data_IF_361350497703
#
_entry.id   IF_361350497703
#
_cell.length_a   1.000
_cell.length_b   1.000
_cell.length_c   1.000
_cell.angle_alpha   90.00
_cell.angle_beta   90.00
_cell.angle_gamma   90.00
#
_symmetry.space_group_name_H-M   'P 1'
#
loop_
_entity.id
_entity.type
_entity.pdbx_description
1 polymer ?
#
# COMPACT_ATOMS: atom_id res chain seq x y z
N UNK A 1 18.77 -1.04 -29.75
CA UNK A 1 17.94 -0.42 -28.78
C UNK A 1 16.51 -1.28 -28.88
N UNK A 2 16.53 -2.71 -27.97
CA UNK A 2 15.53 -3.82 -28.45
C UNK A 2 14.61 -3.19 -26.89
N UNK A 3 13.62 -3.05 -27.67
CA UNK A 3 12.64 -2.28 -26.83
C UNK A 3 11.37 -3.44 -26.36
N UNK A 4 12.13 -3.88 -25.90
CA UNK A 4 11.68 -5.27 -24.46
C UNK A 4 10.21 -4.66 -23.75
N UNK A 5 9.02 -4.94 -24.52
CA UNK A 5 7.71 -5.24 -24.66
C UNK A 5 7.24 -5.67 -23.06
N UNK A 6 6.95 -4.93 -22.34
CA UNK A 6 6.89 -5.04 -20.93
C UNK A 6 5.37 -6.84 -20.78
N UNK A 7 5.92 -7.34 -20.23
CA UNK A 7 5.13 -8.87 -20.04
C UNK A 7 3.58 -8.64 -19.77
N UNK A 8 3.06 -9.35 -20.51
CA UNK A 8 1.07 -9.31 -20.64
C UNK A 8 0.67 -10.38 -19.05
N UNK A 9 0.45 -10.35 -19.00
CA UNK A 9 -0.01 -11.19 -17.92
C UNK A 9 -1.96 -11.25 -17.33
N UNK A 10 -2.27 -12.13 -18.00
CA UNK A 10 -3.83 -12.88 -17.67
C UNK A 10 -4.39 -13.76 -17.07
N UNK A 11 -5.18 -12.69 -16.39
CA UNK A 11 -6.09 -13.27 -15.79
C UNK A 11 -7.75 -13.54 -16.13
N UNK A 12 -7.89 -14.52 -16.17
CA UNK A 12 -9.36 -14.96 -16.03
C UNK A 12 -10.10 -15.73 -14.88
N UNK A 13 -11.49 -14.54 -14.82
CA UNK A 13 -12.45 -14.88 -13.65
C UNK A 13 -13.59 -15.64 -14.17
N UNK A 14 -14.02 -16.04 -13.31
CA UNK A 14 -15.30 -16.90 -13.61
C UNK A 14 -16.35 -16.54 -12.68
N UNK A 15 -17.72 -15.78 -13.10
CA UNK A 15 -18.50 -15.26 -12.14
C UNK A 15 -19.72 -15.68 -13.22
N UNK A 16 -21.01 -15.86 -12.21
CA UNK A 16 -22.78 -16.23 -12.71
C UNK A 16 -23.41 -14.93 -13.31
N UNK A 17 -22.80 -14.19 -12.49
CA UNK A 17 -23.64 -13.04 -12.66
C UNK A 17 -22.38 -11.55 -12.38
N UNK A 18 -23.10 -10.38 -13.05
CA UNK A 18 -22.35 -9.02 -12.68
C UNK A 18 -22.34 -8.69 -11.15
N UNK A 19 -23.40 -9.26 -10.40
CA UNK A 19 -23.88 -8.56 -8.92
C UNK A 19 -22.82 -9.01 -8.41
N UNK A 20 -22.15 -10.71 -8.42
CA UNK A 20 -21.51 -11.08 -7.75
C UNK A 20 -19.89 -10.97 -7.66
N UNK A 21 -19.47 -9.86 -8.95
CA UNK A 21 -18.29 -8.96 -8.80
C UNK A 21 -18.10 -7.75 -7.78
N UNK A 22 -19.13 -7.26 -7.46
CA UNK A 22 -19.05 -5.82 -6.44
C UNK A 22 -20.02 -6.47 -5.49
N UNK A 23 -19.61 -5.37 -4.62
CA UNK A 23 -19.63 -5.81 -2.50
C UNK A 23 -21.36 -5.09 -2.85
N UNK A 24 -22.30 -6.10 -2.08
CA UNK A 24 -23.77 -6.36 -2.28
C UNK A 24 -24.24 -5.67 -1.28
N UNK A 25 -23.82 -4.74 -0.23
CA UNK A 25 -23.54 -3.89 0.97
C UNK A 25 -23.33 -2.72 0.14
N UNK A 26 -22.50 -2.30 -0.95
CA UNK A 26 -22.18 -1.41 -1.04
C UNK A 26 -23.54 -0.24 -1.89
N UNK A 27 -23.94 0.65 -1.08
CA UNK A 27 -25.08 1.71 -1.82
C UNK A 27 -24.47 2.52 -2.88
N UNK A 28 -23.39 2.57 -3.54
CA UNK A 28 -22.99 3.42 -4.41
C UNK A 28 -23.66 2.84 -5.41
N UNK A 29 -23.65 4.43 -6.55
CA UNK A 29 -24.30 3.58 -7.77
C UNK A 29 -23.02 2.46 -8.74
N UNK A 30 -23.59 2.27 -9.37
CA UNK A 30 -22.73 0.82 -9.91
C UNK A 30 -21.41 1.00 -10.62
N UNK A 31 -20.94 2.18 -11.22
CA UNK A 31 -19.71 2.59 -12.00
C UNK A 31 -18.68 3.04 -10.59
N UNK A 32 -19.27 3.34 -9.34
CA UNK A 32 -18.03 3.50 -8.43
C UNK A 32 -18.42 2.53 -7.56
N UNK A 33 -19.07 1.48 -7.39
CA UNK A 33 -19.34 0.48 -6.96
C UNK A 33 -17.81 -0.27 -6.09
N UNK A 34 -18.07 -0.76 -5.06
CA UNK A 34 -16.97 -1.30 -4.64
C UNK A 34 -16.47 -3.09 -5.39
N UNK A 35 -15.66 -3.93 -5.65
CA UNK A 35 -15.14 -5.08 -5.80
C UNK A 35 -16.00 -5.67 -4.89
N UNK A 36 -16.16 -6.94 -4.87
CA UNK A 36 -16.66 -8.34 -3.73
C UNK A 36 -14.86 -8.17 -2.98
N UNK A 37 -15.05 -8.11 -1.63
CA UNK A 37 -13.42 -8.70 -1.02
C UNK A 37 -13.03 -9.65 -1.39
N UNK A 38 -13.58 -10.79 -1.68
CA UNK A 38 -12.77 -11.81 -2.03
C UNK A 38 -12.21 -11.70 -3.18
N UNK A 39 -12.96 -10.96 -4.07
CA UNK A 39 -12.89 -11.20 -5.64
C UNK A 39 -10.93 -9.94 -5.75
N UNK A 40 -11.53 -8.54 -4.80
CA UNK A 40 -10.65 -7.53 -5.09
C UNK A 40 -9.04 -8.56 -4.37
N UNK A 41 -9.38 -8.92 -3.46
CA UNK A 41 -7.98 -9.80 -2.67
C UNK A 41 -7.21 -11.12 -3.71
N UNK A 42 -8.54 -11.86 -4.14
CA UNK A 42 -7.87 -12.56 -5.66
C UNK A 42 -7.39 -12.28 -6.77
N UNK A 43 -7.69 -10.83 -7.13
CA UNK A 43 -6.87 -10.14 -7.77
C UNK A 43 -5.64 -9.49 -7.80
N UNK A 44 -5.46 -9.09 -6.46
CA UNK A 44 -4.54 -8.57 -5.98
C UNK A 44 -3.14 -9.09 -5.50
N UNK A 45 -3.96 -10.65 -5.10
CA UNK A 45 -2.85 -11.78 -4.23
C UNK A 45 -2.21 -11.99 -5.88
N UNK A 46 -2.91 -12.28 -6.98
CA UNK A 46 -2.57 -12.61 -8.38
C UNK A 46 -1.68 -11.85 -8.99
N UNK A 47 -1.81 -10.61 -9.24
CA UNK A 47 -1.57 -9.65 -9.25
C UNK A 47 0.03 -9.20 -8.53
N UNK A 48 0.36 -9.61 -7.49
CA UNK A 48 1.24 -9.18 -6.50
C UNK A 48 2.44 -10.57 -7.19
N UNK A 49 2.25 -11.43 -7.34
CA UNK A 49 3.29 -12.47 -7.70
C UNK A 49 4.06 -12.18 -9.14
N UNK A 50 3.34 -10.88 -10.13
CA UNK A 50 3.95 -10.48 -10.63
C UNK A 50 4.98 -9.54 -10.90
N UNK A 51 6.16 -9.16 -11.80
CA UNK A 51 7.64 -8.64 -11.88
C UNK A 51 6.42 -6.87 -11.72
N UNK A 52 7.06 -5.98 -11.90
CA UNK A 52 6.55 -4.49 -11.15
C UNK A 52 6.36 -4.13 -12.60
N UNK A 53 7.12 -4.43 -13.70
CA UNK A 53 6.94 -3.91 -15.07
C UNK A 53 5.39 -4.14 -15.98
N UNK A 54 5.23 -5.22 -15.48
CA UNK A 54 4.11 -6.27 -16.07
C UNK A 54 2.97 -5.41 -16.22
N UNK A 55 2.46 -5.48 -17.24
CA UNK A 55 0.83 -5.42 -18.06
C UNK A 55 -0.16 -6.28 -17.49
N UNK A 56 -1.21 -5.62 -16.95
CA UNK A 56 -2.42 -6.84 -16.87
C UNK A 56 -3.59 -6.91 -17.98
N UNK A 57 -4.34 -7.74 -17.69
CA UNK A 57 -4.79 -8.29 -19.19
C UNK A 57 -6.14 -9.19 -17.90
N UNK A 58 -7.36 -8.60 -17.49
CA UNK A 58 -8.49 -9.27 -16.91
C UNK A 58 -9.54 -9.60 -17.95
N UNK A 59 -9.67 -11.00 -17.90
CA UNK A 59 -11.14 -11.45 -18.55
C UNK A 59 -11.87 -11.56 -17.92
N UNK A 60 -13.33 -11.51 -17.75
CA UNK A 60 -14.04 -12.26 -17.25
C UNK A 60 -15.14 -12.75 -17.83
N UNK A 61 -15.37 -14.17 -17.58
CA UNK A 61 -16.41 -15.14 -17.73
C UNK A 61 -17.37 -14.73 -17.37
N UNK A 62 -18.72 -14.38 -17.87
CA UNK A 62 -20.18 -14.10 -17.60
C UNK A 62 -20.57 -15.40 -18.09
N UNK A 63 -21.37 -16.39 -16.70
CA UNK A 63 -22.54 -17.21 -17.09
C UNK A 63 -24.13 -16.69 -17.47
N UNK A 64 -24.13 -15.58 -17.04
CA UNK A 64 -25.35 -15.49 -17.55
C UNK A 64 -25.47 -13.69 -18.33
N UNK A 65 -25.34 -13.96 -19.03
CA UNK A 65 -25.45 -12.10 -19.80
C UNK A 65 -26.50 -11.30 -19.47
N UNK A 66 -26.78 -9.57 -18.93
CA UNK A 66 -27.61 -9.14 -18.74
C UNK A 66 -28.70 -8.82 -20.27
N UNK A 67 -29.77 -8.57 -19.54
CA UNK A 67 -30.62 -8.71 -20.52
C UNK A 67 -30.52 -7.07 -20.84
N UNK A 68 -30.33 -6.08 -20.09
CA UNK A 68 -30.32 -4.90 -20.63
C UNK A 68 -28.96 -4.37 -21.33
N UNK A 69 -28.32 -4.96 -22.19
CA UNK A 69 -27.05 -4.68 -22.70
C UNK A 69 -25.77 -5.38 -22.92
N UNK A 70 -24.86 -4.65 -23.36
CA UNK A 70 -23.44 -5.31 -23.03
C UNK A 70 -22.84 -4.42 -22.13
N UNK A 71 -22.44 -5.25 -20.81
CA UNK A 71 -22.23 -4.62 -19.47
C UNK A 71 -20.16 -4.50 -19.64
N UNK A 72 -19.63 -5.14 -20.49
CA UNK A 72 -18.28 -4.69 -20.90
C UNK A 72 -17.51 -3.23 -20.38
N UNK A 73 -18.27 -2.39 -21.21
CA UNK A 73 -17.88 -0.58 -20.50
C UNK A 73 -18.37 -0.29 -19.42
N UNK A 74 -19.40 -0.57 -18.84
CA UNK A 74 -19.43 -0.28 -17.01
C UNK A 74 -18.79 -0.87 -16.23
N UNK A 75 -18.73 -2.79 -16.22
CA UNK A 75 -18.00 -3.39 -15.78
C UNK A 75 -16.35 -2.78 -15.81
N UNK A 76 -15.61 -2.58 -17.09
CA UNK A 76 -14.72 -1.95 -17.00
C UNK A 76 -14.30 -0.30 -16.31
N UNK A 77 -15.29 0.04 -16.63
CA UNK A 77 -15.18 1.60 -15.99
C UNK A 77 -15.34 1.41 -14.74
N UNK A 78 -15.98 0.70 -13.80
CA UNK A 78 -16.07 0.06 -12.44
C UNK A 78 -14.74 -0.80 -11.63
N UNK A 79 -14.20 -1.73 -12.53
CA UNK A 79 -12.88 -1.96 -12.05
C UNK A 79 -11.68 -0.92 -12.19
N UNK A 80 -11.88 0.04 -13.10
CA UNK A 80 -10.90 1.29 -13.08
C UNK A 80 -10.64 1.30 -11.83
N UNK A 81 -12.36 2.59 -11.86
CA UNK A 81 -12.54 2.99 -10.77
C UNK A 81 -12.05 2.52 -9.40
N UNK A 82 -12.70 1.50 -9.06
CA UNK A 82 -12.37 0.77 -8.13
C UNK A 82 -10.97 0.58 -7.41
N UNK A 83 -9.93 0.46 -8.58
CA UNK A 83 -8.56 0.31 -8.03
C UNK A 83 -8.04 1.61 -8.25
N UNK A 84 -8.29 2.79 -8.85
CA UNK A 84 -7.68 3.96 -8.73
C UNK A 84 -7.98 4.49 -7.15
N UNK A 85 -9.19 4.42 -6.78
CA UNK A 85 -9.68 4.63 -5.49
C UNK A 85 -9.22 4.16 -4.10
N UNK A 86 -8.51 2.66 -4.76
CA UNK A 86 -7.77 2.05 -3.89
C UNK A 86 -5.91 2.60 -3.64
N UNK A 87 -6.00 3.07 -5.23
CA UNK A 87 -4.58 3.79 -4.95
C UNK A 87 -4.74 4.81 -4.71
N UNK A 88 -5.41 5.82 -4.51
CA UNK A 88 -5.83 7.22 -3.80
C UNK A 88 -5.81 7.03 -2.10
N UNK A 89 -6.23 5.98 -1.62
CA UNK A 89 -6.64 5.09 -0.44
C UNK A 89 -5.31 5.32 0.51
N UNK A 90 -4.49 4.32 -0.77
CA UNK A 90 -3.35 3.83 -0.39
C UNK A 90 -2.24 4.96 0.25
N UNK A 91 -2.04 5.81 -1.22
CA UNK A 91 -1.66 6.95 -0.75
C UNK A 91 -2.17 7.74 0.34
N UNK A 92 -3.07 8.13 0.71
CA UNK A 92 -3.38 8.85 1.69
C UNK A 92 -2.91 8.58 3.30
N UNK A 93 -2.93 6.93 3.08
CA UNK A 93 -2.05 6.43 3.97
C UNK A 93 -0.76 6.50 4.18
N UNK A 94 0.18 6.35 3.03
CA UNK A 94 1.36 6.46 2.79
C UNK A 94 2.15 8.26 3.48
N UNK A 95 1.05 9.22 3.28
CA UNK A 95 1.11 10.63 3.48
C UNK A 95 0.86 10.62 5.66
N UNK A 96 0.23 9.65 5.84
CA UNK A 96 -0.09 9.58 7.29
C UNK A 96 1.37 8.96 8.08
N UNK A 97 1.43 7.74 7.72
CA UNK A 97 2.79 7.25 7.68
C UNK A 97 3.85 8.21 8.00
N UNK A 98 4.07 8.91 6.68
CA UNK A 98 5.70 9.96 6.53
C UNK A 98 5.32 11.36 7.41
N UNK A 99 3.67 11.43 7.46
CA UNK A 99 3.38 12.80 8.53
C UNK A 99 4.02 12.04 10.45
N UNK A 100 3.79 11.09 10.38
CA UNK A 100 4.31 10.30 11.67
C UNK A 100 5.67 10.49 12.31
N UNK A 101 6.23 9.33 10.92
CA UNK A 101 7.91 9.93 10.96
C UNK A 101 8.51 10.92 10.91
N UNK A 102 8.16 11.85 10.26
CA UNK A 102 8.82 13.14 10.77
C UNK A 102 8.28 13.77 11.83
N UNK A 103 7.40 13.48 12.58
CA UNK A 103 6.81 13.99 14.15
C UNK A 103 7.53 12.79 14.92
N UNK A 104 7.76 11.38 14.88
CA UNK A 104 8.66 10.83 15.69
C UNK A 104 10.10 11.39 15.50
N UNK A 105 10.76 11.22 14.24
CA UNK A 105 11.78 12.03 14.34
C UNK A 105 12.29 13.28 15.10
N UNK A 106 11.13 14.01 15.55
CA UNK A 106 11.31 15.44 15.53
C UNK A 106 11.14 15.61 17.25
N UNK A 107 10.60 14.37 17.35
CA UNK A 107 10.80 13.91 19.38
C UNK A 107 11.61 13.20 20.02
N UNK A 108 12.19 12.05 18.65
CA UNK A 108 13.68 11.45 18.70
C UNK A 108 14.85 12.69 18.85
N UNK A 109 14.91 13.14 17.82
CA UNK A 109 15.80 14.43 17.78
C UNK A 109 16.08 15.32 19.38
N UNK A 110 14.68 15.72 19.58
CA UNK A 110 15.04 16.21 21.08
C UNK A 110 15.48 15.62 22.01
N UNK A 111 14.62 14.76 21.87
CA UNK A 111 15.11 13.56 23.70
C UNK A 111 16.65 12.89 23.37
N UNK A 112 17.29 12.76 22.05
CA UNK A 112 18.65 12.23 22.00
C UNK A 112 19.75 13.47 22.37
N UNK A 113 18.70 14.77 21.80
CA UNK A 113 20.09 15.83 22.34
C UNK A 113 19.71 16.47 24.35
N UNK A 114 18.64 16.07 24.74
CA UNK A 114 18.17 16.02 26.17
C UNK A 114 19.13 15.31 26.88
N UNK A 115 19.56 13.94 26.22
CA UNK A 115 19.91 12.56 26.79
C UNK A 115 21.61 12.74 26.65
N UNK A 116 21.92 13.87 25.59
CA UNK A 116 23.35 13.89 25.23
C UNK A 116 24.00 14.85 26.01
N UNK A 117 22.85 16.12 26.49
CA UNK A 117 23.26 16.90 27.49
C UNK A 117 23.41 16.84 28.64
N UNK A 118 22.42 15.72 29.27
CA UNK A 118 22.65 15.55 30.47
C UNK A 118 23.71 14.50 30.77
N UNK A 119 24.03 13.81 29.65
CA UNK A 119 25.25 12.73 30.25
C UNK A 119 26.42 14.13 29.97
N UNK A 120 26.51 14.95 29.75
CA UNK A 120 27.53 16.00 29.14
C UNK A 120 27.97 16.15 30.58
N UNK A 121 26.49 17.12 31.29
CA UNK A 121 26.74 17.94 32.54
C UNK A 121 27.37 16.24 34.13
N UNK A 122 26.38 15.03 33.73
CA UNK A 122 26.46 14.06 34.40
C UNK A 122 28.25 13.88 34.73
N UNK A 123 28.92 13.61 33.36
CA UNK A 123 30.32 13.70 33.60
C UNK A 123 31.09 14.76 33.85
N UNK A 124 30.47 15.74 33.82
CA UNK A 124 31.40 17.38 34.30
C UNK A 124 31.24 17.37 35.88
N UNK A 125 30.31 16.25 36.91
CA UNK A 125 29.77 16.43 38.11
C UNK A 125 31.06 15.45 39.00
N UNK A 126 31.79 14.31 38.07
CA UNK A 126 32.80 13.63 39.14
C UNK A 126 32.75 12.31 38.54
N UNK A 127 34.24 11.83 38.39
CA UNK A 127 35.30 10.69 38.42
C UNK A 127 34.76 9.42 38.58
N UNK A 128 33.48 9.16 39.52
CA UNK A 128 33.14 8.01 39.93
C UNK A 128 33.14 6.98 39.04
N UNK A 129 33.24 5.68 38.85
CA UNK A 129 32.15 4.87 38.57
C UNK A 129 30.67 4.87 38.19
N UNK A 130 30.03 5.70 39.04
CA UNK A 130 28.38 5.70 39.03
C UNK A 130 28.46 6.60 37.91
N UNK A 131 29.08 8.08 38.02
CA UNK A 131 29.20 8.52 36.93
C UNK A 131 29.25 8.55 35.57
N UNK A 132 30.41 7.66 35.61
CA UNK A 132 30.47 7.02 33.81
C UNK A 132 29.30 6.27 33.38
N UNK A 133 28.80 5.21 34.61
CA UNK A 133 27.45 4.11 33.88
C UNK A 133 26.56 5.01 33.44
N UNK A 134 25.82 5.92 34.66
CA UNK A 134 24.58 6.97 34.05
C UNK A 134 24.78 7.71 32.82
N UNK A 135 26.18 8.29 32.39
CA UNK A 135 26.75 8.84 31.42
C UNK A 135 26.21 8.05 29.74
N UNK A 136 27.03 6.59 29.93
CA UNK A 136 26.84 5.28 29.09
C UNK A 136 25.69 5.73 28.88
N UNK A 137 24.44 5.06 29.77
CA UNK A 137 23.25 4.57 29.99
C UNK A 137 22.42 6.11 28.68
N UNK A 138 22.36 6.62 29.65
CA UNK A 138 22.09 7.95 28.82
C UNK A 138 22.11 7.82 26.87
N UNK A 139 23.72 7.79 27.23
CA UNK A 139 24.23 7.71 25.54
C UNK A 139 23.39 6.57 24.60
N UNK A 140 22.99 5.62 25.61
CA UNK A 140 22.94 4.74 24.59
C UNK A 140 21.08 4.51 24.56
N UNK A 141 20.35 5.10 25.67
CA UNK A 141 18.96 5.70 26.01
C UNK A 141 18.76 6.04 25.24
N UNK A 142 19.04 7.31 24.92
CA UNK A 142 19.58 8.41 23.51
C UNK A 142 19.08 7.70 22.08
N UNK A 143 20.06 6.89 21.87
CA UNK A 143 19.93 5.94 20.66
C UNK A 143 19.08 5.70 19.95
N UNK A 144 18.57 4.73 21.24
CA UNK A 144 17.07 3.60 21.24
C UNK A 144 16.01 4.53 20.76
N UNK A 145 15.84 5.99 20.86
CA UNK A 145 14.62 6.45 20.97
C UNK A 145 14.86 6.91 18.88
N UNK A 146 15.89 6.98 18.50
CA UNK A 146 15.99 7.49 17.09
C UNK A 146 15.64 5.88 15.83
N UNK A 147 15.21 4.57 16.94
CA UNK A 147 15.22 3.51 16.16
C UNK A 147 13.84 3.85 15.62
N UNK A 148 12.38 4.42 16.39
CA UNK A 148 11.39 4.47 16.06
C UNK A 148 11.38 4.99 14.37
N UNK A 149 11.95 6.36 14.05
CA UNK A 149 11.84 7.09 12.95
C UNK A 149 12.79 6.75 11.75
N UNK A 150 13.77 5.96 12.44
CA UNK A 150 14.82 5.14 10.97
C UNK A 150 13.28 4.27 10.64
N UNK A 151 13.17 3.11 11.53
CA UNK A 151 12.43 2.46 10.69
C UNK A 151 11.20 2.72 10.26
N UNK A 152 10.74 3.59 10.23
CA UNK A 152 9.81 4.33 9.44
C UNK A 152 10.19 4.91 8.20
N UNK A 153 11.25 5.30 7.95
CA UNK A 153 11.45 5.68 7.05
C UNK A 153 12.85 5.21 6.19
N UNK A 154 12.82 4.21 6.76
CA UNK A 154 13.44 2.90 5.91
C UNK A 154 12.84 1.78 5.51
N UNK A 155 12.11 1.49 6.04
CA UNK A 155 11.32 0.21 5.61
C UNK A 155 9.76 0.23 5.78
N UNK A 156 9.26 1.23 6.40
CA UNK A 156 7.68 0.80 6.61
C UNK A 156 6.89 1.68 5.08
N UNK A 157 7.82 2.28 4.98
CA UNK A 157 7.08 3.23 3.33
C UNK A 157 6.80 2.66 2.02
N UNK A 158 8.17 1.48 1.89
CA UNK A 158 8.29 0.99 0.73
C UNK A 158 7.21 0.36 0.24
N UNK A 159 6.66 -1.00 1.51
CA UNK A 159 5.48 -1.51 1.08
C UNK A 159 4.74 -1.06 0.69
N UNK A 160 4.15 -0.04 1.27
CA UNK A 160 2.72 1.07 0.92
C UNK A 160 3.23 1.25 -0.64
N UNK A 161 4.17 2.09 -1.27
CA UNK A 161 4.82 2.60 -2.13
C UNK A 161 4.19 1.22 -3.47
N UNK A 162 4.78 0.19 -3.00
CA UNK A 162 4.46 -0.95 -3.69
C UNK A 162 3.14 -0.99 -4.47
N UNK A 163 2.20 -1.27 -2.58
CA UNK A 163 0.95 -1.23 -2.88
C UNK A 163 0.07 -0.30 -4.14
N UNK A 164 0.70 0.68 -3.92
CA UNK A 164 0.08 2.09 -4.65
C UNK A 164 0.28 1.64 -5.86
N UNK A 165 1.61 1.38 -6.60
CA UNK A 165 1.40 1.23 -8.22
C UNK A 165 1.33 0.00 -8.74
N UNK A 166 0.67 -1.06 -7.71
CA UNK A 166 0.22 -2.42 -7.98
C UNK A 166 -1.41 -2.01 -8.23
N UNK A 167 -1.84 -1.24 -7.36
CA UNK A 167 -3.50 -0.64 -7.67
C UNK A 167 -3.33 0.15 -8.73
N UNK A 168 -2.62 0.93 -9.05
CA UNK A 168 -2.26 1.70 -10.19
C UNK A 168 -2.43 1.12 -11.87
N UNK A 169 -1.43 -0.05 -11.94
CA UNK A 169 -1.45 -1.15 -12.96
C UNK A 169 -2.32 -1.88 -12.91
N UNK A 170 -3.65 -1.95 -12.07
CA UNK A 170 -4.85 -2.46 -12.00
C UNK A 170 -5.61 -1.86 -12.66
N UNK A 171 -5.47 -0.21 -12.13
CA UNK A 171 -6.76 0.63 -13.05
C UNK A 171 -6.31 0.75 -14.20
N UNK A 172 -5.31 0.74 -14.79
CA UNK A 172 -5.19 0.41 -16.36
C UNK A 172 -4.92 -0.60 -17.22
N UNK A 173 -5.54 -1.75 -16.41
CA UNK A 173 -5.69 -2.98 -16.62
C UNK A 173 -6.37 -2.88 -17.83
N UNK A 174 -6.30 -3.64 -18.98
CA UNK A 174 -7.19 -4.23 -19.97
C UNK A 174 -8.17 -5.08 -19.14
N UNK A 175 -9.53 -4.74 -19.55
CA UNK A 175 -10.76 -5.76 -18.77
C UNK A 175 -11.18 -5.86 -20.40
N UNK A 176 -11.81 -7.41 -20.44
CA UNK A 176 -12.50 -7.83 -21.25
C UNK A 176 -13.40 -8.75 -20.96
N UNK A 177 -14.30 -8.68 -21.35
CA UNK A 177 -15.76 -9.10 -20.75
C UNK A 177 -16.43 -9.95 -21.61
N UNK A 178 -16.25 -11.68 -21.28
CA UNK A 178 -17.16 -12.64 -22.24
C UNK A 178 -17.88 -13.75 -21.97
N UNK A 179 -18.83 -13.68 -22.87
CA UNK A 179 -19.97 -14.84 -22.62
C UNK A 179 -19.05 -16.46 -22.51
N UNK A 180 -19.52 -16.59 -20.92
CA UNK A 180 -19.00 -18.29 -20.82
C UNK A 180 -20.17 -19.02 -21.38
N UNK A 181 -19.37 -19.88 -21.58
CA UNK A 181 -20.48 -21.44 -22.08
C UNK A 181 -20.08 -22.06 -20.89
#
# INVERSE_FOLDING_TARGET
MTSTSAPVHKLALRVREVAQLFNSMDPTPFHNKDLDPKANEYIESWASTHPHDSRFHLTIHLEKWPEEGDPSGMLTEAIHNHFIYQAERTRRRLRQVLKQGRMSLFIGILFVSLCLIAADLIGNMGEGAGYRIARESLTIVGWVAMWRPMQIFLYDWWPIQRKIRLYLRLGSAHVQVVQGK
#
